data_IF_206260194326
#
_entry.id   IF_206260194326
#
_cell.length_a   1.000
_cell.length_b   1.000
_cell.length_c   1.000
_cell.angle_alpha   90.00
_cell.angle_beta   90.00
_cell.angle_gamma   90.00
#
_symmetry.space_group_name_H-M   'P 1'
#
loop_
_entity.id
_entity.type
_entity.pdbx_description
1 polymer ?
#
# COMPACT_ATOMS: atom_id res chain seq x y z
N UNK A 1 -6.38 -1.22 -0.92
CA UNK A 1 -5.72 -1.94 -1.83
C UNK A 1 -4.62 -2.67 -0.81
N UNK A 2 -5.15 -4.06 -1.24
CA UNK A 2 -4.02 -5.05 0.17
C UNK A 2 -2.72 -4.86 -0.16
N UNK A 3 -1.38 -4.58 0.58
CA UNK A 3 -0.18 -4.35 0.83
C UNK A 3 0.08 -6.25 0.91
N UNK A 4 0.59 -6.99 -0.39
CA UNK A 4 1.64 -8.21 -0.43
C UNK A 4 2.74 -7.81 1.19
N UNK A 5 2.13 -7.97 1.92
CA UNK A 5 3.52 -8.21 3.37
C UNK A 5 4.28 -9.14 3.02
N UNK A 6 5.86 -8.86 3.25
CA UNK A 6 7.47 -9.73 3.47
C UNK A 6 7.37 -10.20 2.12
N UNK A 7 8.73 -9.06 2.04
CA UNK A 7 9.84 -8.69 1.03
C UNK A 7 9.51 -8.64 -0.63
N UNK A 8 10.10 -7.81 -1.72
CA UNK A 8 10.16 -7.20 -2.84
C UNK A 8 10.67 -8.53 -3.00
N UNK A 9 10.30 -9.54 -4.04
CA UNK A 9 10.87 -10.68 -4.88
C UNK A 9 11.69 -10.44 -6.08
N UNK A 10 12.42 -9.35 -5.83
CA UNK A 10 13.06 -8.89 -7.04
C UNK A 10 14.36 -9.25 -6.63
N UNK A 11 15.07 -9.91 -5.18
CA UNK A 11 16.51 -10.84 -5.30
C UNK A 11 16.61 -12.08 -4.69
N UNK A 12 17.00 -13.45 -5.38
CA UNK A 12 16.84 -14.44 -5.45
C UNK A 12 17.65 -15.06 -3.86
N UNK A 13 16.71 -15.93 -3.47
CA UNK A 13 16.74 -16.29 -1.86
C UNK A 13 17.73 -17.47 -1.97
N UNK A 14 18.34 -17.72 -2.75
CA UNK A 14 19.17 -18.96 -3.30
C UNK A 14 20.43 -18.29 -3.20
N UNK A 15 20.68 -16.76 -4.18
CA UNK A 15 22.07 -16.58 -4.57
C UNK A 15 22.13 -15.43 -4.33
N UNK A 16 21.06 -14.09 -4.14
CA UNK A 16 21.39 -12.68 -3.74
C UNK A 16 21.36 -11.89 -5.40
N UNK A 17 21.01 -12.53 -6.62
CA UNK A 17 21.18 -12.14 -7.83
C UNK A 17 19.67 -11.30 -8.13
N UNK A 18 19.65 -10.48 -8.82
CA UNK A 18 18.71 -9.73 -9.70
C UNK A 18 17.62 -10.70 -9.95
N UNK A 19 16.31 -10.50 -9.45
CA UNK A 19 14.93 -11.43 -10.45
C UNK A 19 14.35 -9.77 -11.18
N UNK A 20 13.59 -10.11 -12.04
CA UNK A 20 12.86 -9.68 -13.00
C UNK A 20 11.19 -10.00 -13.05
N UNK A 21 10.40 -9.03 -12.64
CA UNK A 21 8.74 -9.92 -12.72
C UNK A 21 8.26 -9.51 -14.56
N UNK A 22 8.10 -10.34 -14.56
CA UNK A 22 8.15 -10.97 -15.93
C UNK A 22 6.23 -10.75 -16.80
N UNK A 23 5.38 -10.85 -15.95
CA UNK A 23 4.19 -11.55 -15.97
C UNK A 23 3.17 -11.55 -14.77
N UNK A 24 1.87 -10.79 -14.78
CA UNK A 24 0.57 -11.17 -13.50
C UNK A 24 -0.05 -12.31 -14.24
N UNK A 25 -0.56 -13.35 -13.64
CA UNK A 25 -1.89 -14.44 -13.80
C UNK A 25 -3.02 -13.99 -13.55
N UNK A 26 -3.68 -13.73 -14.18
CA UNK A 26 -5.13 -13.11 -13.91
C UNK A 26 -6.17 -13.84 -13.80
N UNK A 27 -5.95 -15.09 -14.84
CA UNK A 27 -6.78 -15.86 -15.13
C UNK A 27 -7.22 -17.01 -14.19
N UNK A 28 -9.05 -17.06 -13.35
CA UNK A 28 -8.81 -17.85 -12.32
C UNK A 28 -8.58 -19.15 -12.49
N UNK A 29 -8.43 -19.87 -13.66
CA UNK A 29 -8.44 -21.16 -14.10
C UNK A 29 -6.79 -21.61 -13.97
N UNK A 30 -6.13 -20.80 -14.42
CA UNK A 30 -4.48 -20.96 -14.26
C UNK A 30 -4.00 -20.91 -12.51
N UNK A 31 -5.10 -19.76 -12.07
CA UNK A 31 -4.57 -19.38 -10.82
C UNK A 31 -4.78 -20.77 -9.85
N UNK A 32 -6.29 -21.57 -9.98
CA UNK A 32 -6.39 -22.24 -8.83
C UNK A 32 -5.42 -23.30 -9.31
N UNK A 33 -5.21 -24.13 -10.57
CA UNK A 33 -4.19 -24.94 -10.85
C UNK A 33 -2.79 -24.99 -10.26
N UNK A 34 -2.42 -23.84 -9.84
CA UNK A 34 -0.99 -23.21 -9.25
C UNK A 34 -1.18 -23.73 -8.18
N UNK A 35 -2.41 -22.91 -6.81
CA UNK A 35 -2.24 -22.95 -5.57
C UNK A 35 -2.52 -24.26 -5.20
N UNK A 36 -3.56 -25.29 -5.93
CA UNK A 36 -3.54 -26.63 -5.63
C UNK A 36 -2.22 -27.41 -6.05
N UNK A 37 -1.94 -26.96 -6.68
CA UNK A 37 -0.29 -27.83 -7.29
C UNK A 37 0.66 -27.63 -5.49
N UNK A 38 -0.02 -26.32 -5.19
CA UNK A 38 1.31 -25.97 -3.85
C UNK A 38 0.81 -26.09 -2.64
N UNK A 39 -0.20 -27.07 -2.24
CA UNK A 39 -1.46 -27.05 -1.33
C UNK A 39 -1.18 -25.68 -0.80
N UNK A 40 -1.71 -24.75 -1.67
CA UNK A 40 -1.88 -23.20 -0.71
C UNK A 40 -3.68 -23.29 -0.76
N UNK A 41 -4.01 -22.20 -0.01
CA UNK A 41 -5.69 -21.79 0.01
C UNK A 41 -6.10 -21.51 -1.23
N UNK A 42 -7.49 -21.86 -1.57
CA UNK A 42 -7.79 -21.35 -2.95
C UNK A 42 -8.73 -19.85 -2.66
N UNK A 43 -8.81 -19.60 -1.33
CA UNK A 43 -10.20 -18.82 -0.48
C UNK A 43 -9.36 -17.26 -0.29
N UNK A 44 -9.50 -15.93 -0.59
CA UNK A 44 -8.47 -15.28 -0.23
C UNK A 44 -8.87 -14.88 1.42
N UNK A 45 -7.58 -14.34 2.13
CA UNK A 45 -7.58 -14.41 3.32
C UNK A 45 -8.80 -13.38 3.60
N UNK A 46 -9.28 -13.12 4.78
CA UNK A 46 -10.23 -12.24 5.03
C UNK A 46 -9.93 -10.92 5.22
N UNK A 47 -10.35 -10.11 4.78
CA UNK A 47 -9.78 -8.75 4.83
C UNK A 47 -9.58 -7.95 6.64
N UNK A 48 -8.64 -7.90 7.24
CA UNK A 48 -8.23 -7.22 7.94
C UNK A 48 -8.95 -5.74 8.01
N UNK A 49 -8.71 -5.42 9.20
CA UNK A 49 -10.24 -3.93 9.42
C UNK A 49 -8.92 -3.02 9.12
N UNK A 50 -9.25 -1.94 8.84
CA UNK A 50 -8.28 -0.79 8.64
C UNK A 50 -7.36 -0.37 9.54
N UNK A 51 -6.25 -0.25 9.21
CA UNK A 51 -5.37 -0.09 10.20
C UNK A 51 -5.61 1.35 10.73
N UNK A 52 -5.56 1.36 12.29
CA UNK A 52 -5.43 2.33 13.04
C UNK A 52 -4.99 3.68 12.68
N UNK A 53 -4.84 4.66 13.25
CA UNK A 53 -3.65 5.84 13.13
C UNK A 53 -2.14 4.77 13.19
N UNK A 54 -1.33 5.26 12.68
CA UNK A 54 0.14 5.12 13.14
C UNK A 54 0.18 5.85 14.65
N UNK A 55 1.23 5.12 15.84
CA UNK A 55 1.02 5.18 17.25
C UNK A 55 1.89 6.59 16.94
N UNK A 56 2.81 7.10 16.25
CA UNK A 56 3.92 7.97 15.97
C UNK A 56 3.34 9.43 14.99
N UNK A 57 2.09 9.87 14.79
CA UNK A 57 1.93 11.05 14.25
C UNK A 57 2.52 12.28 14.89
N UNK A 58 2.40 11.98 16.35
CA UNK A 58 3.10 13.40 17.12
C UNK A 58 4.50 13.17 16.57
N UNK A 59 5.50 13.04 16.20
CA UNK A 59 6.69 13.19 16.12
C UNK A 59 7.06 13.61 14.39
N UNK A 60 6.20 13.26 13.65
CA UNK A 60 6.14 13.59 12.14
C UNK A 60 5.13 14.87 12.28
N UNK A 61 4.68 15.60 13.03
CA UNK A 61 4.14 17.39 12.72
C UNK A 61 5.33 17.88 12.90
N UNK A 62 6.26 17.44 13.85
CA UNK A 62 6.73 18.04 14.56
C UNK A 62 8.26 18.69 13.59
N UNK A 63 8.41 19.02 12.42
CA UNK A 63 9.37 18.61 11.26
C UNK A 63 9.12 20.32 10.68
N UNK A 64 8.72 21.41 11.11
CA UNK A 64 8.91 23.34 10.97
C UNK A 64 8.02 24.16 11.38
N UNK A 65 8.53 23.71 12.89
CA UNK A 65 8.13 25.18 13.93
C UNK A 65 8.81 26.34 13.89
N UNK A 66 9.02 27.12 12.64
CA UNK A 66 9.73 28.18 12.07
C UNK A 66 8.77 29.46 11.47
N UNK A 67 7.71 28.77 10.94
CA UNK A 67 7.02 29.79 9.74
C UNK A 67 5.24 29.90 10.54
N UNK A 68 5.10 31.02 11.40
CA UNK A 68 4.06 31.29 12.17
C UNK A 68 2.96 30.60 11.24
N UNK A 69 2.24 29.53 11.73
CA UNK A 69 0.91 29.07 11.25
C UNK A 69 -0.04 30.30 11.58
N UNK A 70 -0.71 30.74 10.34
CA UNK A 70 -1.53 31.43 9.96
C UNK A 70 -2.55 30.75 10.13
N UNK A 71 -3.46 30.29 11.52
CA UNK A 71 -4.64 29.60 11.28
C UNK A 71 -5.65 30.40 10.60
N UNK A 72 -5.72 30.53 9.55
CA UNK A 72 -6.61 30.80 8.26
C UNK A 72 -8.20 30.19 8.76
N UNK A 73 -9.17 31.01 9.19
CA UNK A 73 -10.33 30.43 9.14
C UNK A 73 -10.81 29.63 7.91
N UNK A 74 -11.95 28.78 8.24
CA UNK A 74 -12.24 27.54 7.06
C UNK A 74 -12.88 28.29 6.00
N UNK A 75 -13.53 29.51 6.21
CA UNK A 75 -14.23 30.72 4.83
C UNK A 75 -12.98 31.69 4.41
N UNK A 76 -11.62 30.99 4.51
CA UNK A 76 -10.64 31.64 3.57
C UNK A 76 -9.40 30.62 2.91
N UNK A 77 -9.85 29.28 2.90
CA UNK A 77 -9.52 28.49 2.05
C UNK A 77 -10.44 28.63 0.94
N UNK A 78 -9.28 28.74 -0.59
CA UNK A 78 -10.05 28.95 -1.72
C UNK A 78 -10.66 26.84 -2.04
N UNK A 79 -11.87 27.04 -2.20
CA UNK A 79 -12.81 26.12 -2.85
C UNK A 79 -12.16 25.06 -3.93
N UNK A 80 -11.36 24.00 -3.82
CA UNK A 80 -10.35 23.46 -4.69
C UNK A 80 -12.09 22.34 -5.28
N UNK A 81 -12.55 23.07 -6.50
CA UNK A 81 -13.51 22.31 -7.14
C UNK A 81 -12.57 21.18 -7.57
N UNK A 82 -12.85 19.86 -7.92
CA UNK A 82 -12.62 18.75 -8.20
C UNK A 82 -13.26 18.27 -9.40
N UNK A 83 -14.07 19.18 -9.78
CA UNK A 83 -14.93 19.01 -11.44
C UNK A 83 -14.17 20.45 -12.66
N UNK A 84 -13.69 20.35 -12.35
CA UNK A 84 -12.90 21.74 -13.05
C UNK A 84 -11.74 20.90 -13.97
N UNK A 85 -11.31 19.93 -14.01
CA UNK A 85 -10.15 19.20 -14.63
C UNK A 85 -10.29 19.45 -16.43
#
# INVERSE_FOLDING_TARGET
>A
MARVGEEFPLECPACGGDIRLIAFITEPGPIRKILTHLDEPLEPPPVSPARGPPTDWVELVQGHDDRAIFQASPDELPAIDIHSL
#
